data_IF_940425505265
#
_entry.id   IF_940425505265
#
_cell.length_a   1.000
_cell.length_b   1.000
_cell.length_c   1.000
_cell.angle_alpha   90.00
_cell.angle_beta   90.00
_cell.angle_gamma   90.00
#
_symmetry.space_group_name_H-M   'P 1'
#
loop_
_entity.id
_entity.type
_entity.pdbx_description
1 polymer ?
#
# COMPACT_ATOMS: atom_id res chain seq x y z
N UNK A 1 -19.82 8.40 -1.70
CA UNK A 1 -18.86 9.93 -1.35
C UNK A 1 -18.11 9.43 -0.66
N UNK A 2 -16.60 10.02 -1.69
CA UNK A 2 -15.35 9.19 -1.30
C UNK A 2 -14.99 10.14 -0.09
N UNK A 3 -14.90 9.22 0.78
CA UNK A 3 -14.14 9.38 2.36
C UNK A 3 -12.83 9.86 2.43
N UNK A 4 -12.41 11.36 2.53
CA UNK A 4 -10.69 12.30 2.84
C UNK A 4 -10.09 10.95 3.83
N UNK A 5 -8.99 10.43 2.97
CA UNK A 5 -7.93 10.23 4.04
C UNK A 5 -7.34 10.93 5.14
N UNK A 6 -7.93 12.42 5.17
CA UNK A 6 -7.08 13.51 5.83
C UNK A 6 -8.30 13.09 7.26
N UNK A 7 -9.20 12.42 7.44
CA UNK A 7 -10.18 12.66 8.02
C UNK A 7 -9.80 12.03 9.46
N UNK A 8 -9.44 11.05 8.95
CA UNK A 8 -8.75 9.91 10.19
C UNK A 8 -7.30 10.40 10.72
N UNK A 9 -6.76 11.45 10.07
CA UNK A 9 -4.96 11.23 10.68
C UNK A 9 -5.22 12.26 12.10
N UNK A 10 -4.35 12.33 12.70
CA UNK A 10 -4.21 11.87 13.98
C UNK A 10 -2.12 12.66 14.14
N UNK A 11 -1.59 12.84 13.23
CA UNK A 11 -0.16 13.42 13.25
C UNK A 11 0.01 14.59 11.52
N UNK A 12 0.23 15.77 12.07
CA UNK A 12 0.12 16.54 10.81
C UNK A 12 1.71 16.91 10.91
N UNK A 13 2.18 17.52 9.69
CA UNK A 13 2.98 18.06 9.30
C UNK A 13 2.93 19.39 8.27
N UNK A 14 3.89 20.32 8.96
CA UNK A 14 4.44 21.72 8.37
C UNK A 14 5.46 22.10 7.40
N UNK A 15 5.50 23.04 6.72
CA UNK A 15 6.95 23.60 6.55
C UNK A 15 6.86 25.22 7.88
N UNK A 16 7.67 25.14 8.02
CA UNK A 16 8.23 25.91 9.72
C UNK A 16 8.14 27.15 9.03
N UNK A 17 8.05 27.75 8.02
CA UNK A 17 8.25 28.90 7.24
C UNK A 17 6.80 29.21 6.57
N UNK A 18 5.86 28.41 6.84
CA UNK A 18 4.55 28.79 6.47
C UNK A 18 3.69 27.50 7.31
N UNK A 19 3.90 27.89 8.94
CA UNK A 19 2.89 26.56 9.50
C UNK A 19 1.91 26.62 9.80
N UNK A 20 0.82 27.58 9.15
CA UNK A 20 -0.84 27.78 8.57
C UNK A 20 -1.29 26.45 7.95
N UNK A 21 -0.34 26.63 6.95
CA UNK A 21 -0.30 25.27 5.83
C UNK A 21 0.33 23.47 5.73
N UNK A 22 -1.14 22.90 5.98
CA UNK A 22 -0.34 21.51 6.22
C UNK A 22 0.07 20.57 5.13
N UNK A 23 0.92 20.25 5.15
CA UNK A 23 1.83 19.55 4.14
C UNK A 23 1.41 18.26 4.05
N UNK A 24 1.21 17.94 4.94
CA UNK A 24 0.58 16.36 5.01
C UNK A 24 0.61 15.94 6.37
N UNK A 25 -0.11 14.96 6.84
CA UNK A 25 -0.28 13.93 8.03
C UNK A 25 -0.66 12.32 7.88
N UNK A 26 -0.55 11.48 8.65
CA UNK A 26 -1.10 10.42 8.88
C UNK A 26 -2.07 10.16 10.28
N UNK A 27 -2.23 8.44 9.75
CA UNK A 27 -2.96 8.65 11.23
C UNK A 27 -1.85 7.73 11.85
N UNK A 28 -1.24 7.88 13.24
CA UNK A 28 -0.61 7.32 14.21
C UNK A 28 -1.58 6.22 14.99
N UNK A 29 -1.10 4.69 14.60
CA UNK A 29 -1.80 4.02 15.66
C UNK A 29 -0.65 3.52 16.82
N UNK A 30 0.06 3.24 16.85
CA UNK A 30 1.02 3.79 17.78
C UNK A 30 2.13 2.80 16.96
N UNK A 31 2.58 2.44 16.15
CA UNK A 31 4.07 1.55 15.84
C UNK A 31 4.92 2.58 14.83
N UNK A 32 4.00 3.73 14.82
CA UNK A 32 4.91 4.46 13.57
C UNK A 32 6.30 4.88 14.96
N UNK A 33 7.84 4.71 14.32
CA UNK A 33 8.89 5.06 15.33
C UNK A 33 8.86 6.67 14.84
N UNK A 34 9.66 7.69 15.79
CA UNK A 34 10.69 8.64 14.47
C UNK A 34 11.48 8.35 13.65
N UNK A 35 12.38 7.16 13.58
CA UNK A 35 12.70 7.01 12.58
C UNK A 35 12.07 6.42 11.05
N UNK A 36 11.01 5.68 11.73
CA UNK A 36 9.89 5.57 10.56
C UNK A 36 9.13 7.08 9.85
N UNK A 37 9.10 8.05 10.95
CA UNK A 37 8.45 9.08 10.39
C UNK A 37 9.32 9.80 9.37
N UNK A 38 10.64 9.84 9.76
CA UNK A 38 11.69 10.76 9.00
C UNK A 38 12.04 9.87 7.75
N UNK A 39 11.84 8.43 7.37
CA UNK A 39 12.02 7.63 6.41
C UNK A 39 10.45 7.74 5.29
N UNK A 40 9.47 8.35 5.85
CA UNK A 40 8.22 8.78 5.85
C UNK A 40 8.46 10.05 4.68
N UNK A 41 9.15 10.75 5.15
CA UNK A 41 9.55 12.35 4.63
C UNK A 41 10.48 12.16 4.27
N UNK A 42 11.39 11.20 4.07
CA UNK A 42 12.23 10.83 2.60
C UNK A 42 11.98 10.35 1.65
N UNK A 43 10.31 9.65 1.61
CA UNK A 43 9.99 9.52 0.68
C UNK A 43 8.73 10.69 -0.17
N UNK A 44 8.60 11.68 0.95
CA UNK A 44 7.65 12.46 0.46
C UNK A 44 8.23 14.29 -0.38
N UNK A 45 9.11 14.21 0.68
CA UNK A 45 9.71 15.18 0.77
C UNK A 45 10.50 15.41 -0.43
N UNK A 46 10.95 16.70 -1.58
CA UNK A 46 12.31 16.57 -2.67
C UNK A 46 12.77 18.10 -1.87
N UNK A 47 13.98 17.63 -1.42
CA UNK A 47 14.72 18.81 -0.83
C UNK A 47 16.06 19.44 -1.97
N UNK A 48 15.81 20.46 -2.05
CA UNK A 48 16.80 21.31 -3.17
C UNK A 48 17.73 21.81 -2.40
N UNK A 49 18.71 20.83 -1.57
CA UNK A 49 19.93 20.88 -0.64
C UNK A 49 19.27 21.10 0.30
N UNK A 50 20.11 21.10 1.44
CA UNK A 50 19.94 21.49 3.23
C UNK A 50 19.80 20.40 4.27
N UNK A 51 19.39 20.14 5.21
CA UNK A 51 19.49 19.00 5.84
C UNK A 51 18.01 19.45 6.64
N UNK A 52 17.37 18.08 6.14
CA UNK A 52 15.81 18.29 7.35
C UNK A 52 15.48 18.28 8.67
N UNK A 53 15.21 18.92 9.41
CA UNK A 53 14.75 18.73 10.65
C UNK A 53 13.51 19.22 11.45
N UNK A 54 13.21 17.85 11.53
CA UNK A 54 11.73 18.08 12.41
C UNK A 54 12.15 17.94 13.72
N UNK A 55 10.93 19.47 13.93
CA UNK A 55 10.58 19.28 15.64
C UNK A 55 8.87 19.20 15.83
N UNK A 56 8.14 18.81 16.78
CA UNK A 56 7.15 18.43 17.56
C UNK A 56 6.53 19.95 18.26
N UNK A 57 6.21 20.86 17.52
CA UNK A 57 5.11 21.99 17.21
C UNK A 57 4.91 22.27 18.91
N UNK A 58 4.40 21.93 19.84
CA UNK A 58 3.72 21.60 21.26
C UNK A 58 5.07 21.60 22.01
N UNK A 59 5.84 20.63 22.15
CA UNK A 59 6.85 20.11 22.72
C UNK A 59 8.37 20.72 22.78
N UNK A 60 8.40 21.40 21.48
CA UNK A 60 9.68 21.64 21.15
C UNK A 60 10.50 20.37 20.96
N UNK A 61 10.28 18.96 20.95
CA UNK A 61 11.10 17.80 20.94
C UNK A 61 11.25 17.78 19.93
N UNK A 62 12.93 17.37 19.58
CA UNK A 62 13.37 17.03 17.85
C UNK A 62 13.50 15.89 18.04
N UNK A 63 12.50 15.25 16.51
CA UNK A 63 12.70 13.76 16.17
C UNK A 63 14.15 13.92 15.57
N UNK A 64 13.96 12.57 16.07
CA UNK A 64 15.61 11.64 15.44
C UNK A 64 15.51 10.44 15.30
N UNK A 65 16.12 9.56 14.89
CA UNK A 65 16.24 8.59 13.99
C UNK A 65 16.64 7.26 15.33
N UNK A 66 15.42 7.10 15.68
CA UNK A 66 15.26 6.07 16.96
C UNK A 66 13.96 5.20 16.67
N UNK A 67 13.91 4.56 17.65
CA UNK A 67 12.76 3.57 17.61
C UNK A 67 11.66 3.83 18.91
N UNK A 68 12.14 4.85 19.07
CA UNK A 68 11.13 5.93 20.24
C UNK A 68 9.50 5.89 19.47
N UNK A 69 8.30 5.52 19.89
CA UNK A 69 7.05 5.65 19.31
C UNK A 69 6.74 7.14 19.21
N UNK A 70 6.64 7.56 17.84
CA UNK A 70 6.46 8.93 17.47
C UNK A 70 4.62 9.46 17.85
N UNK A 71 4.89 10.57 18.67
CA UNK A 71 3.62 10.96 19.21
C UNK A 71 2.85 11.78 18.50
N UNK A 72 1.59 11.69 18.76
CA UNK A 72 0.61 12.50 18.04
C UNK A 72 0.47 13.56 18.04
N UNK A 73 -0.02 14.38 16.76
CA UNK A 73 0.04 15.87 16.83
C UNK A 73 0.89 16.71 15.88
N UNK A 74 1.34 17.93 15.71
CA UNK A 74 1.78 18.76 14.63
C UNK A 74 3.09 19.00 15.29
N UNK A 75 3.87 18.81 13.89
CA UNK A 75 5.15 19.07 13.39
C UNK A 75 5.69 19.40 12.56
N UNK A 76 6.77 20.46 13.01
CA UNK A 76 6.98 21.69 12.13
C UNK A 76 8.57 21.35 11.52
N UNK A 77 8.54 21.35 10.00
CA UNK A 77 9.80 20.71 9.27
C UNK A 77 10.44 21.85 8.60
N UNK A 78 11.77 21.70 9.27
CA UNK A 78 12.56 22.85 9.35
C UNK A 78 13.75 22.51 8.23
N UNK A 79 13.92 23.56 6.83
CA UNK A 79 15.30 22.78 5.96
C UNK A 79 15.86 24.09 5.68
N UNK A 80 17.20 23.96 5.47
CA UNK A 80 17.85 25.26 4.91
C UNK A 80 17.40 25.94 3.63
N UNK A 81 16.90 24.80 2.89
CA UNK A 81 16.09 24.69 1.43
C UNK A 81 15.17 24.88 1.27
N UNK A 82 14.76 24.41 -0.13
CA UNK A 82 13.28 25.11 -0.51
C UNK A 82 12.67 23.05 -0.06
N UNK A 83 11.65 23.12 0.56
CA UNK A 83 11.01 21.88 0.65
C UNK A 83 10.26 21.96 -0.98
N UNK A 84 9.86 20.87 -1.43
CA UNK A 84 8.62 20.20 -2.07
C UNK A 84 8.22 19.26 -1.75
N UNK A 85 6.96 19.26 -1.93
CA UNK A 85 6.27 17.82 -2.05
C UNK A 85 6.63 16.95 -3.19
N UNK A 86 6.49 15.93 -3.33
CA UNK A 86 7.19 14.59 -4.86
C UNK A 86 5.36 14.69 -5.29
N UNK A 87 5.46 15.26 -6.94
CA UNK A 87 4.45 15.37 -7.54
C UNK A 87 4.94 14.05 -7.88
N UNK A 88 4.86 12.87 -7.41
CA UNK A 88 4.72 11.37 -8.00
C UNK A 88 3.76 10.60 -8.11
N UNK A 89 3.08 10.23 -9.21
CA UNK A 89 1.90 10.04 -9.09
C UNK A 89 2.02 8.70 -8.18
N UNK A 90 0.68 8.41 -7.46
CA UNK A 90 0.69 7.15 -6.97
C UNK A 90 -0.07 6.36 -8.17
N UNK A 91 -0.03 5.03 -8.45
CA UNK A 91 -0.45 4.18 -9.24
C UNK A 91 -2.06 3.71 -8.69
N UNK A 92 -3.02 4.14 -9.21
CA UNK A 92 -4.08 3.92 -8.69
C UNK A 92 -4.73 2.03 -9.05
N UNK A 93 -5.33 2.07 -8.06
CA UNK A 93 -6.43 0.64 -7.61
C UNK A 93 -7.44 0.85 -7.68
N UNK A 94 -8.02 0.03 -8.53
CA UNK A 94 -9.49 -0.82 -8.30
C UNK A 94 -9.25 -1.69 -6.90
N UNK A 95 -10.54 -2.42 -6.28
CA UNK A 95 -10.33 -3.48 -5.90
C UNK A 95 -10.68 -4.63 -6.79
N UNK A 96 -8.91 -5.34 -6.65
CA UNK A 96 -9.36 -6.41 -7.62
C UNK A 96 -9.91 -7.82 -6.87
N UNK A 97 -11.11 -7.91 -7.08
CA UNK A 97 -11.85 -9.09 -6.96
C UNK A 97 -11.28 -10.32 -7.80
N UNK A 98 -10.55 -10.90 -7.86
CA UNK A 98 -10.23 -12.18 -8.62
C UNK A 98 -11.91 -12.58 -8.80
N UNK A 99 -12.07 -12.66 -9.59
CA UNK A 99 -13.55 -13.55 -10.60
C UNK A 99 -12.94 -15.14 -9.81
N UNK A 100 -13.93 -15.38 -8.48
CA UNK A 100 -13.78 -16.42 -8.61
C UNK A 100 -14.17 -17.48 -9.68
N UNK A 101 -13.41 -18.18 -10.51
CA UNK A 101 -13.53 -19.23 -11.44
C UNK A 101 -12.68 -18.99 -12.35
N UNK A 102 -11.28 -18.36 -12.67
CA UNK A 102 -10.02 -18.88 -13.26
C UNK A 102 -8.96 -18.98 -12.36
N UNK A 103 -8.95 -20.23 -12.26
CA UNK A 103 -7.25 -20.64 -11.08
C UNK A 103 -6.78 -20.62 -12.25
N UNK A 104 -5.37 -19.34 -11.17
CA UNK A 104 -4.18 -19.15 -12.12
C UNK A 104 -2.84 -19.36 -11.43
N UNK A 105 -2.22 -19.62 -12.23
CA UNK A 105 -0.44 -20.34 -11.61
C UNK A 105 0.03 -19.53 -10.36
N UNK A 106 -0.02 -17.86 -10.27
CA UNK A 106 0.29 -17.29 -9.44
C UNK A 106 -1.06 -17.44 -8.17
N UNK A 107 -1.95 -17.89 -8.37
CA UNK A 107 -2.76 -17.98 -7.02
C UNK A 107 -2.89 -19.10 -6.47
N UNK A 108 -2.63 -20.27 -7.04
CA UNK A 108 -2.25 -21.73 -6.57
C UNK A 108 -0.21 -22.08 -6.17
N UNK A 109 0.26 -21.01 -6.91
CA UNK A 109 1.69 -20.80 -6.03
C UNK A 109 1.70 -20.32 -4.95
N UNK A 110 0.87 -19.11 -4.65
CA UNK A 110 0.56 -18.20 -3.27
C UNK A 110 -0.09 -19.03 -2.50
N UNK A 111 -1.12 -19.71 -2.87
CA UNK A 111 -1.67 -20.36 -1.56
C UNK A 111 -0.86 -21.56 -1.06
N UNK A 112 0.00 -22.15 -1.91
CA UNK A 112 0.70 -23.49 -1.76
C UNK A 112 2.66 -22.56 -0.93
N UNK A 113 2.44 -21.37 -1.11
CA UNK A 113 3.57 -20.92 -0.57
C UNK A 113 2.44 -20.57 1.59
N UNK A 114 2.07 -19.96 1.06
CA UNK A 114 1.57 -19.06 2.35
C UNK A 114 0.56 -20.03 3.34
N UNK A 115 -0.45 -20.29 2.88
CA UNK A 115 -1.33 -21.05 3.73
C UNK A 115 -2.11 -20.22 5.08
N UNK A 116 -1.92 -18.65 5.06
CA UNK A 116 -2.59 -18.46 5.95
C UNK A 116 -2.51 -16.69 5.56
N UNK A 117 -3.16 -15.88 6.01
CA UNK A 117 -3.07 -14.17 5.54
C UNK A 117 -1.67 -14.15 6.35
N UNK A 118 -0.82 -13.48 5.46
CA UNK A 118 0.87 -13.05 6.12
C UNK A 118 0.62 -11.93 6.69
N UNK A 119 -0.16 -10.99 6.85
CA UNK A 119 -0.10 -9.99 7.76
C UNK A 119 -0.76 -9.79 8.98
N UNK A 120 -2.43 -10.83 8.84
CA UNK A 120 -3.09 -10.77 10.21
C UNK A 120 -2.31 -12.46 10.65
N UNK A 121 -1.66 -13.17 10.34
CA UNK A 121 -1.49 -14.56 10.72
C UNK A 121 -2.31 -15.14 11.02
N UNK A 122 -3.47 -15.31 10.24
CA UNK A 122 -4.52 -16.29 10.33
C UNK A 122 -4.56 -17.16 9.20
N UNK A 123 -4.58 -18.55 10.01
CA UNK A 123 -3.81 -19.38 9.34
C UNK A 123 -5.30 -20.00 8.78
N UNK A 124 -5.14 -20.67 7.34
CA UNK A 124 -6.34 -21.53 6.72
C UNK A 124 -6.31 -23.02 7.21
N UNK A 125 -6.63 -23.48 8.36
CA UNK A 125 -6.88 -24.77 8.29
C UNK A 125 -6.20 -25.81 7.43
N UNK A 126 -5.88 -27.06 7.86
CA UNK A 126 -5.57 -28.20 7.09
C UNK A 126 -6.66 -29.25 6.28
N UNK A 127 -7.96 -28.82 7.18
CA UNK A 127 -9.07 -29.88 6.91
C UNK A 127 -9.62 -28.48 5.74
N UNK A 128 -9.85 -27.34 6.66
CA UNK A 128 -10.04 -26.30 4.96
C UNK A 128 -9.16 -26.64 3.32
N UNK A 129 -8.29 -26.34 3.88
CA UNK A 129 -6.79 -26.84 2.39
C UNK A 129 -7.23 -28.14 1.66
N UNK A 130 -7.78 -29.01 2.91
CA UNK A 130 -7.66 -30.41 1.85
C UNK A 130 -8.78 -30.60 1.07
N UNK A 131 -10.06 -29.48 1.77
CA UNK A 131 -11.18 -29.43 1.30
C UNK A 131 -11.39 -27.75 0.03
N UNK A 132 -10.31 -27.35 -0.56
CA UNK A 132 -9.96 -26.62 -1.42
C UNK A 132 -10.91 -25.42 -0.91
N UNK A 133 -11.11 -25.26 0.51
CA UNK A 133 -12.01 -23.97 0.66
C UNK A 133 -11.25 -22.73 0.99
N UNK A 134 -11.11 -21.72 0.50
CA UNK A 134 -10.34 -20.58 0.43
C UNK A 134 -11.16 -19.63 0.39
N UNK A 135 -12.23 -19.56 0.69
CA UNK A 135 -13.49 -19.00 0.20
C UNK A 135 -12.75 -17.64 1.11
N UNK A 136 -12.59 -17.26 2.21
CA UNK A 136 -12.14 -15.88 3.14
C UNK A 136 -9.99 -15.30 2.80
N UNK A 137 -9.57 -16.25 1.83
CA UNK A 137 -8.36 -16.43 1.57
C UNK A 137 -8.12 -15.88 -0.22
N UNK A 138 -7.22 -14.55 0.23
CA UNK A 138 -7.45 -14.29 -1.46
C UNK A 138 -5.78 -13.76 -2.42
N UNK A 139 -5.43 -14.36 -2.92
CA UNK A 139 -4.20 -13.88 -3.85
C UNK A 139 -3.44 -11.85 -3.98
N UNK A 140 -3.04 -11.71 -3.31
CA UNK A 140 -3.28 -10.48 -3.41
C UNK A 140 -1.91 -10.00 -4.45
N UNK A 141 -1.73 -8.97 -5.14
CA UNK A 141 -0.96 -8.54 -6.27
C UNK A 141 0.11 -7.43 -5.30
N UNK A 142 1.58 -7.31 -5.04
CA UNK A 142 2.11 -6.22 -4.78
C UNK A 142 2.15 -5.15 -5.65
N UNK A 143 2.46 -5.10 -6.93
CA UNK A 143 1.95 -4.38 -8.26
C UNK A 143 0.89 -4.63 -8.64
N UNK A 144 -0.09 -3.60 -8.91
CA UNK A 144 -1.48 -4.22 -9.82
C UNK A 144 -1.40 -4.33 -11.24
N UNK A 145 -2.28 -5.77 -11.18
CA UNK A 145 -2.48 -6.46 -12.86
C UNK A 145 -2.86 -5.24 -13.73
N UNK A 146 -3.63 -4.27 -13.57
CA UNK A 146 -3.82 -3.18 -14.16
C UNK A 146 -3.33 -2.35 -14.55
N UNK A 147 -1.71 -2.45 -13.83
CA UNK A 147 -0.92 -1.26 -14.08
C UNK A 147 0.10 -2.07 -15.17
N UNK A 148 0.05 -2.73 -15.58
CA UNK A 148 0.85 -3.69 -16.78
C UNK A 148 1.36 -3.07 -17.46
N UNK A 149 0.78 -1.94 -17.95
CA UNK A 149 1.51 -0.92 -18.89
C UNK A 149 2.83 -0.49 -18.57
N UNK A 150 2.82 0.42 -17.19
CA UNK A 150 3.72 0.92 -16.41
C UNK A 150 4.61 -0.20 -16.02
N UNK A 151 4.03 -1.31 -15.61
CA UNK A 151 4.91 -2.43 -15.18
C UNK A 151 6.06 -2.86 -16.19
N UNK A 152 5.51 -2.87 -17.14
CA UNK A 152 6.69 -2.99 -18.71
C UNK A 152 7.02 -2.02 -18.81
N UNK A 153 6.63 -0.76 -19.03
CA UNK A 153 7.70 0.37 -19.05
C UNK A 153 8.64 0.68 -18.20
N UNK A 154 8.18 0.46 -17.37
CA UNK A 154 9.48 0.81 -16.57
C UNK A 154 10.15 -0.64 -15.61
N UNK A 155 9.94 -1.41 -16.77
CA UNK A 155 10.64 -2.41 -16.51
C UNK A 155 10.74 -3.40 -15.15
N UNK A 156 9.89 -3.41 -14.31
CA UNK A 156 9.70 -3.69 -13.31
C UNK A 156 9.58 -5.13 -12.73
N UNK A 157 9.45 -5.78 -14.01
CA UNK A 157 9.65 -7.11 -14.31
C UNK A 157 11.47 -7.88 -13.92
N UNK A 158 12.17 -6.63 -14.09
CA UNK A 158 13.24 -6.94 -13.64
C UNK A 158 13.53 -7.40 -12.05
N UNK A 159 12.79 -7.57 -11.52
CA UNK A 159 12.87 -8.11 -9.96
C UNK A 159 12.42 -9.14 -9.65
N UNK A 160 11.69 -9.65 -10.96
CA UNK A 160 11.05 -11.23 -10.59
C UNK A 160 11.82 -12.23 -11.17
N UNK A 161 12.51 -13.24 -10.12
CA UNK A 161 13.81 -14.25 -10.85
C UNK A 161 12.70 -15.49 -11.10
N UNK A 162 11.64 -16.39 -10.52
CA UNK A 162 11.17 -17.46 -10.62
C UNK A 162 10.20 -17.47 -11.74
N UNK A 163 10.48 -16.33 -12.86
CA UNK A 163 9.90 -16.52 -14.16
C UNK A 163 10.65 -16.78 -15.28
N UNK A 164 10.84 -17.32 -16.67
CA UNK A 164 11.36 -17.08 -17.42
C UNK A 164 11.78 -15.63 -18.18
N UNK A 165 13.28 -15.27 -18.74
CA UNK A 165 12.94 -13.87 -19.66
C UNK A 165 12.39 -14.00 -21.32
N UNK A 166 11.34 -15.39 -21.58
CA UNK A 166 10.43 -15.37 -22.41
C UNK A 166 9.57 -13.98 -23.18
N UNK A 167 9.88 -13.57 -23.97
CA UNK A 167 9.46 -12.71 -24.91
C UNK A 167 7.69 -12.09 -24.58
N UNK A 168 6.98 -13.37 -24.51
CA UNK A 168 5.67 -13.39 -24.15
C UNK A 168 5.29 -12.91 -22.86
N UNK A 169 6.17 -13.42 -21.36
CA UNK A 169 6.04 -13.55 -20.18
C UNK A 169 6.26 -11.91 -19.72
N UNK A 170 5.37 -11.13 -18.92
CA UNK A 170 5.35 -9.92 -18.73
C UNK A 170 5.68 -10.03 -17.32
N UNK A 171 5.98 -11.30 -16.71
CA UNK A 171 6.16 -11.98 -15.09
C UNK A 171 5.27 -11.03 -14.31
N UNK A 172 4.01 -10.19 -14.57
CA UNK A 172 3.53 -9.90 -13.73
C UNK A 172 2.73 -10.34 -12.74
N UNK A 173 2.28 -11.26 -13.02
CA UNK A 173 1.70 -12.85 -12.62
C UNK A 173 2.75 -13.71 -11.85
N UNK A 174 3.57 -13.64 -11.38
CA UNK A 174 4.66 -14.30 -10.46
C UNK A 174 4.59 -14.41 -9.10
N UNK A 175 4.43 -15.25 -8.30
CA UNK A 175 4.40 -15.41 -7.26
C UNK A 175 5.01 -14.62 -6.15
N UNK A 176 5.90 -13.80 -6.77
CA UNK A 176 7.36 -12.98 -6.20
C UNK A 176 6.41 -11.38 -6.12
N UNK A 177 5.46 -11.35 -7.04
CA UNK A 177 4.48 -10.15 -6.85
C UNK A 177 3.15 -10.39 -6.41
N UNK A 178 3.08 -11.28 -5.15
CA UNK A 178 2.12 -11.32 -4.55
C UNK A 178 2.51 -12.21 -3.11
N UNK A 179 1.12 -12.42 -2.40
CA UNK A 179 1.23 -13.14 -0.89
C UNK A 179 -0.50 -13.45 -0.50
N UNK A 180 -0.65 -14.12 0.00
CA UNK A 180 -2.10 -14.31 0.21
C UNK A 180 -2.86 -13.28 2.01
N UNK A 181 -3.40 -13.28 1.48
CA UNK A 181 -4.37 -12.12 2.15
C UNK A 181 -6.12 -12.73 3.09
N UNK A 182 -6.48 -12.47 4.10
CA UNK A 182 -8.30 -12.75 3.98
C UNK A 182 -8.54 -11.40 3.37
N UNK A 183 -9.76 -11.71 2.76
CA UNK A 183 -10.17 -10.55 1.69
C UNK A 183 -10.57 -9.18 2.48
N UNK A 184 -10.53 -8.76 3.64
CA UNK A 184 -11.31 -7.47 3.80
C UNK A 184 -9.58 -6.69 3.96
N UNK A 185 -8.20 -7.83 4.52
CA UNK A 185 -6.89 -6.94 4.34
C UNK A 185 -6.54 -6.93 2.99
N UNK A 186 -6.82 -7.87 2.43
CA UNK A 186 -6.47 -7.46 0.82
C UNK A 186 -7.17 -6.37 0.31
N UNK A 187 -8.74 -5.99 0.42
CA UNK A 187 -9.40 -4.38 0.39
C UNK A 187 -8.29 -3.41 1.33
N UNK A 188 -8.32 -3.43 2.71
CA UNK A 188 -7.38 -2.31 2.38
C UNK A 188 -5.69 -2.32 1.98
N UNK A 189 -5.32 -3.39 1.64
CA UNK A 189 -3.87 -3.21 0.86
C UNK A 189 -3.98 -2.98 -0.37
N UNK A 190 -4.91 -2.83 -1.45
CA UNK A 190 -5.08 -2.39 -2.43
C UNK A 190 -5.13 -0.93 -2.61
N UNK A 191 -6.27 -0.44 -1.38
CA UNK A 191 -6.37 0.70 -1.22
C UNK A 191 -5.56 1.27 -0.39
N UNK A 192 -3.63 0.82 -0.44
CA UNK A 192 -2.78 1.00 0.35
C UNK A 192 -2.86 1.59 1.72
N UNK A 193 -3.91 1.26 2.58
CA UNK A 193 -4.64 1.54 3.67
C UNK A 193 -3.80 0.74 4.62
N UNK A 194 -2.87 -0.71 4.56
CA UNK A 194 -2.13 -1.21 5.18
C UNK A 194 -0.41 -1.33 3.92
N UNK A 195 0.28 -1.70 4.65
CA UNK A 195 1.37 -1.67 3.54
C UNK A 195 2.45 -2.54 4.92
N UNK A 196 3.77 -2.90 3.79
CA UNK A 196 4.67 -3.26 5.48
C UNK A 196 5.79 -2.69 4.64
N UNK A 197 6.95 -2.12 5.50
CA UNK A 197 8.09 -1.96 5.38
C UNK A 197 8.98 -3.10 5.72
N UNK A 198 10.07 -3.24 4.44
CA UNK A 198 10.79 -4.49 4.21
C UNK A 198 11.98 -3.73 4.92
N UNK A 199 12.44 -2.53 5.07
CA UNK A 199 13.35 -1.71 5.69
C UNK A 199 13.20 -1.75 6.97
N UNK A 200 12.37 -1.92 7.55
CA UNK A 200 12.08 -2.00 9.16
C UNK A 200 11.89 -3.11 9.42
N UNK A 201 12.38 -3.99 9.09
CA UNK A 201 12.14 -5.47 9.75
C UNK A 201 10.89 -6.21 9.13
N UNK A 202 10.26 -5.92 8.19
CA UNK A 202 9.25 -6.37 7.26
C UNK A 202 7.47 -6.01 8.37
N UNK A 203 7.71 -4.36 8.93
CA UNK A 203 6.60 -3.80 9.95
C UNK A 203 5.63 -3.89 8.63
N UNK A 204 4.40 -3.63 9.46
CA UNK A 204 2.90 -3.42 8.93
C UNK A 204 2.82 -2.00 9.70
N UNK A 205 2.46 -1.51 9.07
CA UNK A 205 1.99 -0.24 8.88
C UNK A 205 0.67 0.22 8.16
N UNK A 206 -0.36 0.30 9.38
CA UNK A 206 -1.61 0.73 8.93
C UNK A 206 -1.83 2.57 8.71
N UNK A 207 -2.11 2.62 7.91
CA UNK A 207 -2.74 4.30 7.69
C UNK A 207 -3.78 4.81 7.93
N UNK A 208 -4.92 3.79 8.32
CA UNK A 208 -6.30 4.39 8.69
C UNK A 208 -6.51 3.90 10.18
N UNK A 209 -7.88 3.81 10.68
CA UNK A 209 -7.75 3.09 11.91
C UNK A 209 -7.62 1.58 12.01
N UNK A 210 -6.57 1.62 12.61
CA UNK A 210 -6.13 -0.46 13.42
C UNK A 210 -7.12 -1.12 14.08
N UNK A 211 -8.71 -1.51 13.26
CA UNK A 211 -9.31 -2.18 14.08
C UNK A 211 -9.31 -3.54 14.14
N UNK A 212 -8.20 -3.84 13.55
CA UNK A 212 -7.87 -5.62 13.37
C UNK A 212 -6.67 -6.01 14.34
N UNK A 213 -6.13 -4.67 14.71
CA UNK A 213 -4.86 -4.72 15.44
C UNK A 213 -3.28 -5.19 14.66
N UNK A 214 -3.56 -4.96 13.45
CA UNK A 214 -2.87 -5.03 12.22
C UNK A 214 -1.26 -4.11 12.55
N UNK A 215 -1.05 -2.82 13.08
CA UNK A 215 -0.06 -1.95 13.19
C UNK A 215 0.89 -2.87 13.90
N UNK A 216 2.17 -2.10 13.13
CA UNK A 216 2.98 -2.84 13.97
C UNK A 216 3.17 -4.31 14.29
N UNK A 217 2.59 -4.90 13.60
CA UNK A 217 2.69 -6.38 13.44
C UNK A 217 4.31 -6.85 12.40
N UNK A 218 4.64 -8.42 12.06
CA UNK A 218 5.82 -8.06 11.16
C UNK A 218 4.84 -9.33 10.26
N UNK A 219 5.21 -8.71 9.21
CA UNK A 219 5.04 -9.66 7.61
C UNK A 219 5.49 -11.37 8.46
N UNK A 220 4.57 -11.93 7.97
CA UNK A 220 5.13 -13.72 7.79
C UNK A 220 5.89 -14.11 7.44
N UNK A 221 7.04 -14.71 8.06
CA UNK A 221 8.23 -15.29 7.19
C UNK A 221 8.26 -16.42 6.71
N UNK A 222 6.48 -16.95 6.51
CA UNK A 222 6.36 -17.74 5.58
C UNK A 222 6.41 -17.37 3.64
N UNK A 223 6.09 -16.60 3.34
CA UNK A 223 6.15 -15.63 2.25
C UNK A 223 7.35 -15.44 1.72
N UNK A 224 8.53 -15.15 2.57
CA UNK A 224 10.04 -14.58 2.92
C UNK A 224 10.83 -15.34 2.68
N UNK A 225 10.69 -16.42 3.08
CA UNK A 225 11.81 -18.02 3.29
C UNK A 225 12.93 -17.45 1.97
N UNK A 226 14.12 -16.93 2.22
CA UNK A 226 14.70 -16.75 1.09
C UNK A 226 15.53 -18.15 0.24
N UNK A 227 15.07 -19.56 1.42
CA UNK A 227 15.55 -21.11 0.59
C UNK A 227 14.37 -20.88 -0.31
N UNK A 228 12.94 -20.19 -0.32
CA UNK A 228 12.06 -20.11 -1.52
C UNK A 228 12.55 -19.75 -2.79
N UNK A 229 12.19 -20.27 -4.15
CA UNK A 229 12.31 -19.34 -5.25
C UNK A 229 11.24 -18.23 -5.34
N UNK A 230 9.71 -18.79 -4.87
CA UNK A 230 8.92 -17.89 -5.34
C UNK A 230 8.48 -16.75 -3.95
N UNK A 231 9.97 -17.01 -3.14
CA UNK A 231 9.66 -15.46 -1.88
C UNK A 231 9.61 -14.68 -2.71
N UNK A 232 8.50 -13.95 -1.42
CA UNK A 232 8.10 -12.09 -1.94
C UNK A 232 9.29 -11.22 -2.11
N UNK A 233 9.16 -10.54 -3.59
CA UNK A 233 10.29 -9.80 -3.87
C UNK A 233 10.41 -8.29 -2.32
N UNK A 234 11.06 -8.00 -2.29
CA UNK A 234 11.48 -6.77 -1.25
C UNK A 234 11.85 -5.77 -1.83
N UNK A 235 11.43 -5.77 -3.48
CA UNK A 235 11.56 -4.55 -4.10
C UNK A 235 10.29 -4.43 -4.25
N UNK A 236 9.64 -5.03 -4.49
CA UNK A 236 7.78 -4.57 -5.14
C UNK A 236 7.28 -4.35 -3.83
N UNK A 237 7.85 -5.30 -2.63
CA UNK A 237 7.05 -4.75 -1.32
C UNK A 237 7.63 -3.17 -0.40
N UNK A 238 8.75 -2.67 -1.00
CA UNK A 238 9.39 -1.34 -0.85
C UNK A 238 8.53 -0.35 -1.74
N UNK A 239 7.90 -0.71 -3.27
CA UNK A 239 7.64 -0.33 -4.32
C UNK A 239 5.75 0.07 -3.69
N UNK A 240 5.60 -0.59 -3.45
CA UNK A 240 4.28 -0.61 -2.47
C UNK A 240 4.06 0.27 -1.26
N UNK A 241 5.20 0.25 -0.81
CA UNK A 241 5.03 0.60 0.80
C UNK A 241 5.47 2.50 0.55
N UNK A 242 6.24 2.91 -0.56
CA UNK A 242 6.30 4.01 -1.85
C UNK A 242 4.93 4.50 -1.72
N UNK A 243 4.71 3.75 -2.63
CA UNK A 243 2.90 4.05 -2.90
C UNK A 243 1.70 4.41 -1.90
N UNK A 244 1.69 3.36 -0.66
CA UNK A 244 0.84 3.88 0.70
C UNK A 244 1.21 4.94 1.33
N UNK A 245 2.50 5.10 1.46
CA UNK A 245 3.54 6.28 1.83
C UNK A 245 2.59 8.10 1.01
N UNK A 246 2.77 7.91 0.06
CA UNK A 246 2.68 9.04 -1.14
C UNK A 246 0.90 9.21 -0.79
N UNK A 247 -0.06 7.82 -1.06
CA UNK A 247 -1.09 8.04 -1.08
C UNK A 247 -1.83 8.37 0.46
N UNK A 248 -1.14 8.47 1.34
CA UNK A 248 -1.96 8.46 2.40
C UNK A 248 -1.26 9.80 2.97
N UNK A 249 -0.35 10.23 2.72
CA UNK A 249 0.72 11.03 3.82
C UNK A 249 0.54 12.49 2.93
N UNK A 250 0.63 12.28 1.48
CA UNK A 250 0.81 13.74 0.64
C UNK A 250 -0.84 14.96 0.59
N UNK A 251 -0.48 15.86 1.58
CA UNK A 251 -1.69 16.97 1.16
C UNK A 251 -2.93 16.39 2.09
N UNK A 252 -3.88 16.14 1.23
CA UNK A 252 -5.40 15.36 1.61
C UNK A 252 -5.53 14.07 1.91
N UNK A 253 -4.47 13.51 0.84
CA UNK A 253 -4.61 12.23 0.74
C UNK A 253 -5.25 11.71 -0.99
N UNK A 254 -4.80 10.92 -1.83
CA UNK A 254 -5.16 10.42 -2.34
C UNK A 254 -6.99 9.81 -2.34
N UNK A 255 -7.59 9.91 -3.02
CA UNK A 255 -9.10 9.43 -3.13
C UNK A 255 -9.04 7.91 -2.48
N UNK A 256 -9.94 7.52 -1.62
CA UNK A 256 -10.54 6.50 -1.27
C UNK A 256 -11.93 6.11 -2.21
N UNK A 257 -11.87 4.77 -3.26
CA UNK A 257 -12.74 4.60 -4.39
C UNK A 257 -13.69 3.51 -3.20
N UNK A 258 -15.07 4.27 -3.10
CA UNK A 258 -16.34 3.63 -2.77
C UNK A 258 -16.42 2.39 -3.80
N UNK A 259 -16.86 0.97 -3.10
CA UNK A 259 -17.53 -0.10 -4.41
C UNK A 259 -18.84 -0.75 -4.19
N UNK A 260 -19.54 0.26 -3.16
CA UNK A 260 -20.43 -0.10 -2.76
C UNK A 260 -21.73 0.98 -2.69
N UNK A 261 -22.11 0.22 -4.26
CA UNK A 261 -23.06 1.70 -4.95
C UNK A 261 -24.48 1.08 -4.40
N UNK A 262 -25.42 1.89 -3.97
CA UNK A 262 -27.00 1.40 -4.01
C UNK A 262 -27.49 0.65 -4.91
N UNK A 263 -28.06 -0.23 -5.31
CA UNK A 263 -29.27 -0.39 -5.97
C UNK A 263 -29.72 0.47 -6.63
N UNK A 264 -29.49 0.60 -8.31
CA UNK A 264 -30.06 0.94 -9.07
C UNK A 264 -29.63 2.71 -9.07
N UNK A 265 -28.41 2.79 -8.89
CA UNK A 265 -27.22 4.23 -9.13
C UNK A 265 -26.76 3.98 -10.27
N UNK A 266 -26.97 4.82 -10.95
CA UNK A 266 -26.07 4.80 -12.08
C UNK A 266 -24.62 5.00 -11.46
N UNK A 267 -24.19 3.78 -11.77
CA UNK A 267 -22.53 3.57 -11.18
C UNK A 267 -21.54 4.43 -11.92
N UNK A 268 -22.16 4.29 -13.60
CA UNK A 268 -20.81 4.80 -14.71
C UNK A 268 -21.08 6.10 -14.36
N UNK A 269 -22.03 7.24 -13.85
CA UNK A 269 -22.24 8.20 -13.56
C UNK A 269 -21.94 8.88 -12.42
N UNK A 270 -21.70 7.71 -11.23
CA UNK A 270 -20.94 8.49 -10.34
C UNK A 270 -19.74 8.01 -10.40
N UNK A 271 -19.04 7.18 -11.00
CA UNK A 271 -18.00 7.12 -11.16
C UNK A 271 -17.27 8.17 -12.42
N UNK A 272 -17.69 8.78 -13.14
CA UNK A 272 -17.49 9.76 -13.93
C UNK A 272 -17.83 11.32 -13.09
N UNK A 273 -18.08 11.19 -11.99
CA UNK A 273 -18.32 12.15 -11.40
C UNK A 273 -17.60 12.61 -9.83
N UNK A 274 -17.11 11.27 -10.09
CA UNK A 274 -16.58 11.18 -9.04
C UNK A 274 -14.87 11.62 -9.26
N UNK A 275 -14.25 11.90 -7.71
CA UNK A 275 -12.31 12.27 -8.44
C UNK A 275 -11.35 10.99 -9.34
N UNK A 276 -10.64 11.41 -10.27
CA UNK A 276 -10.19 10.26 -11.00
C UNK A 276 -11.40 9.70 -11.92
N UNK A 277 -12.58 10.46 -12.29
CA UNK A 277 -13.79 9.87 -12.53
C UNK A 277 -13.05 9.05 -14.16
N UNK A 278 -12.40 9.26 -15.11
CA UNK A 278 -12.06 9.15 -16.32
C UNK A 278 -10.81 8.03 -16.41
N UNK A 279 -10.08 8.12 -15.88
CA UNK A 279 -8.94 7.13 -15.14
C UNK A 279 -9.73 5.84 -14.63
N UNK A 280 -10.03 5.96 -13.57
CA UNK A 280 -11.08 5.58 -12.57
C UNK A 280 -12.31 4.89 -13.34
N UNK A 281 -12.79 5.06 -14.60
CA UNK A 281 -13.62 4.34 -16.04
C UNK A 281 -12.84 3.35 -16.38
N UNK A 282 -11.56 4.12 -16.91
CA UNK A 282 -11.10 3.35 -17.71
C UNK A 282 -10.71 2.21 -17.00
N UNK A 283 -10.09 2.41 -15.84
CA UNK A 283 -9.39 1.20 -15.13
C UNK A 283 -10.99 0.61 -14.94
N UNK A 284 -12.06 0.75 -14.77
CA UNK A 284 -12.64 -0.28 -14.40
C UNK A 284 -13.42 -0.89 -15.45
N UNK A 285 -13.57 -0.36 -16.66
CA UNK A 285 -13.30 -1.01 -18.08
C UNK A 285 -12.52 -2.24 -18.38
N UNK A 286 -11.40 -1.72 -18.42
CA UNK A 286 -9.98 -2.78 -18.54
C UNK A 286 -10.09 -4.41 -17.29
N UNK A 287 -10.78 -3.86 -16.04
CA UNK A 287 -10.70 -5.02 -15.36
C UNK A 287 -12.00 -5.73 -15.76
N UNK A 288 -12.80 -5.18 -16.09
CA UNK A 288 -14.07 -5.99 -16.87
C UNK A 288 -14.17 -7.05 -18.11
N UNK A 289 -12.82 -6.41 -18.94
CA UNK A 289 -12.29 -6.68 -20.33
C UNK A 289 -11.86 -8.05 -19.73
N UNK A 290 -10.57 -7.58 -19.12
CA UNK A 290 -9.81 -8.89 -18.38
C UNK A 290 -10.22 -9.95 -17.71
N UNK A 291 -11.46 -9.28 -17.24
CA UNK A 291 -12.36 -10.88 -16.35
C UNK A 291 -11.86 -10.54 -14.96
N UNK A 292 -11.11 -9.55 -14.05
CA UNK A 292 -10.68 -9.27 -13.07
C UNK A 292 -11.77 -8.16 -12.32
N UNK A 293 -12.94 -8.45 -11.14
CA UNK A 293 -13.74 -7.54 -10.97
C UNK A 293 -14.20 -8.21 -9.60
#
# INVERSE_FOLDING_TARGET
MAFPRSALRNTYFYDATDPEVVLGGFRQNGSVTEANFLSFLDILLVTQGGTVRVQARISGHIVTRTNVPLATGAYDIYCDGRIEISNEPSVHRLFSRSVSGKETRFRDEIRARDRKCVISGMINDDISIQAHDWISFEAAHLFPLLGESIWIELDYGRWITDMDDSLQSSKIDSAQNGFLLRSHVHQKFDQYLISVNPDDGYKVVVFNCDVDGLDGRILDPVCRDPANPHCVSDQLLRWHFRQSVLANMRGPGEPIFEHDFPPGTDIVGEILAGPYGQERFELEMAARLRGVC
#
